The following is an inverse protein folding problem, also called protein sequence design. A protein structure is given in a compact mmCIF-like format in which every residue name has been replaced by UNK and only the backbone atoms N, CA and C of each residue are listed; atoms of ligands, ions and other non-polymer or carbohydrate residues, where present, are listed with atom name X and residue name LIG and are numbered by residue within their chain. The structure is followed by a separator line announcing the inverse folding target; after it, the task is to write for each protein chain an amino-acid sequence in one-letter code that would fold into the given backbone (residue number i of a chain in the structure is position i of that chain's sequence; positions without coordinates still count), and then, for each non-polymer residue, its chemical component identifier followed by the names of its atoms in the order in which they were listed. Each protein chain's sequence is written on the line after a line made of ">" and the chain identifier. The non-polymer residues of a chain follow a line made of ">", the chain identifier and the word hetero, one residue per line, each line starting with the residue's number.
data_IF_364942079209
#
_entry.id   IF_364942079209
#
_cell.length_a   1.000
_cell.length_b   1.000
_cell.length_c   1.000
_cell.angle_alpha   90.00
_cell.angle_beta   90.00
_cell.angle_gamma   90.00
#
_symmetry.space_group_name_H-M   'P 1'
#
loop_
_entity.id
_entity.type
_entity.pdbx_description
1 polymer ?
#
# COMPACT_ATOMS: atom_id res chain seq x y z
N UNK A 1 -14.61 -13.44 -7.50
CA UNK A 1 -14.32 -12.85 -6.26
C UNK A 1 -15.95 -13.19 -5.87
N UNK A 2 -16.57 -14.16 -4.25
CA UNK A 2 -17.80 -14.17 -4.06
C UNK A 2 -17.82 -13.19 -2.63
N UNK A 3 -18.64 -12.43 -3.07
CA UNK A 3 -19.36 -10.95 -2.46
C UNK A 3 -19.38 -11.12 -0.53
N UNK A 4 -19.41 -12.53 -0.12
CA UNK A 4 -19.25 -12.66 1.35
C UNK A 4 -17.59 -11.84 1.94
N UNK A 5 -16.78 -11.65 0.89
CA UNK A 5 -15.80 -11.46 1.80
C UNK A 5 -15.97 -9.94 2.04
N UNK A 6 -16.68 -9.05 0.67
CA UNK A 6 -16.95 -7.67 1.50
C UNK A 6 -18.02 -7.24 2.38
N UNK A 7 -18.70 -8.06 2.62
CA UNK A 7 -19.33 -8.13 4.50
C UNK A 7 -18.55 -7.38 5.43
N UNK A 8 -17.51 -8.01 5.73
CA UNK A 8 -16.94 -7.35 6.75
C UNK A 8 -16.33 -6.35 7.04
N UNK A 9 -16.70 -5.13 5.88
CA UNK A 9 -16.14 -3.85 6.00
C UNK A 9 -17.84 -2.68 6.38
N UNK A 10 -19.02 -3.57 6.63
CA UNK A 10 -19.79 -2.84 6.56
C UNK A 10 -19.91 -2.11 8.55
N UNK A 11 -19.32 -1.19 8.77
CA UNK A 11 -19.66 -0.55 9.85
C UNK A 11 -20.64 -0.11 9.99
N UNK A 12 -21.38 -0.35 10.40
CA UNK A 12 -23.00 -0.02 11.07
C UNK A 12 -22.59 1.00 12.14
N UNK A 13 -22.47 2.14 12.51
CA UNK A 13 -23.17 2.54 13.81
C UNK A 13 -24.05 2.97 14.26
N UNK A 14 -24.25 1.86 15.00
CA UNK A 14 -26.34 1.60 15.53
C UNK A 14 -26.31 2.58 16.49
N UNK A 15 -25.87 3.31 17.00
CA UNK A 15 -26.34 4.68 17.82
C UNK A 15 -26.01 5.86 17.45
N UNK A 16 -26.32 5.85 16.17
CA UNK A 16 -25.97 7.80 15.84
C UNK A 16 -27.36 8.17 15.52
N UNK A 17 -27.66 9.08 16.26
CA UNK A 17 -29.25 10.18 15.34
C UNK A 17 -28.63 10.78 13.99
N UNK A 18 -27.86 9.99 13.24
CA UNK A 18 -27.51 10.32 11.97
C UNK A 18 -28.00 9.46 11.17
N UNK A 19 -28.39 9.69 9.85
CA UNK A 19 -28.47 8.57 8.41
C UNK A 19 -26.95 7.76 8.21
N UNK A 20 -27.35 6.46 8.76
CA UNK A 20 -26.09 5.61 8.26
C UNK A 20 -25.10 5.82 7.29
N UNK A 21 -23.41 6.13 7.22
CA UNK A 21 -22.85 6.03 6.22
C UNK A 21 -22.41 4.52 5.59
N UNK A 22 -22.70 4.29 4.09
CA UNK A 22 -21.95 2.99 4.23
C UNK A 22 -21.08 3.24 2.93
N UNK A 23 -19.76 2.65 3.37
CA UNK A 23 -18.97 2.63 2.70
C UNK A 23 -18.18 1.93 1.87
N UNK A 24 -18.28 1.80 0.76
CA UNK A 24 -17.63 0.48 -0.02
C UNK A 24 -15.78 0.57 -0.43
N UNK A 25 -15.16 0.13 -0.20
CA UNK A 25 -13.68 0.59 -0.51
C UNK A 25 -13.42 -0.49 -1.72
N UNK A 26 -12.17 0.04 -2.83
CA UNK A 26 -12.08 -0.66 -3.72
C UNK A 26 -12.99 -1.53 -4.71
N UNK A 27 -14.44 -0.77 -5.16
CA UNK A 27 -15.42 -1.52 -5.68
C UNK A 27 -14.79 -1.56 -7.13
N UNK A 28 -15.36 -2.69 -7.55
CA UNK A 28 -14.67 -3.14 -8.64
C UNK A 28 -15.95 -2.97 -9.91
N UNK A 29 -16.05 -2.85 -11.07
CA UNK A 29 -17.31 -1.91 -11.61
C UNK A 29 -17.90 -3.06 -12.51
N UNK A 30 -17.30 -4.27 -11.95
CA UNK A 30 -18.62 -5.80 -12.58
C UNK A 30 -19.38 -6.57 -11.21
N UNK A 31 -19.32 -5.42 -9.90
CA UNK A 31 -19.46 -5.91 -8.79
C UNK A 31 -21.21 -5.73 -9.04
N UNK A 32 -22.43 -6.53 -9.06
CA UNK A 32 -23.51 -5.93 -9.21
C UNK A 32 -24.03 -5.51 -7.68
N UNK A 33 -24.22 -4.33 -7.46
CA UNK A 33 -24.33 -3.25 -6.15
C UNK A 33 -25.46 -3.46 -5.78
N UNK A 34 -26.40 -3.10 -7.26
CA UNK A 34 -28.15 -3.08 -7.31
C UNK A 34 -28.96 -4.51 -6.15
N UNK A 35 -27.76 -5.66 -6.35
CA UNK A 35 -28.51 -6.55 -5.42
C UNK A 35 -28.33 -7.19 -3.68
N UNK A 36 -27.41 -5.90 -3.23
CA UNK A 36 -27.08 -5.85 -2.14
C UNK A 36 -27.05 -4.36 -1.30
N UNK A 37 -27.52 -3.41 -1.93
CA UNK A 37 -27.58 -1.71 -1.23
C UNK A 37 -28.77 -2.19 -0.99
N UNK A 38 -29.64 -1.33 0.52
CA UNK A 38 -30.87 -0.97 0.44
C UNK A 38 -30.96 0.09 -0.22
N UNK A 39 -31.62 0.24 -1.14
CA UNK A 39 -31.81 1.74 -1.62
C UNK A 39 -33.24 2.05 -0.99
N UNK A 40 -32.72 2.80 0.32
CA UNK A 40 -33.74 3.64 0.92
C UNK A 40 -33.00 5.31 0.86
N UNK A 41 -33.91 5.84 0.41
CA UNK A 41 -33.93 7.76 0.25
C UNK A 41 -33.05 8.16 1.38
N UNK A 42 -32.47 7.90 2.47
CA UNK A 42 -32.05 8.01 3.59
C UNK A 42 -30.63 7.06 4.00
N UNK A 43 -29.91 6.63 3.36
CA UNK A 43 -28.77 5.99 3.52
C UNK A 43 -27.88 5.95 2.47
N UNK A 44 -26.47 6.85 2.63
CA UNK A 44 -25.80 7.74 2.03
C UNK A 44 -24.96 6.60 1.59
N UNK A 45 -24.12 6.42 0.59
CA UNK A 45 -22.93 5.32 -0.06
C UNK A 45 -21.92 6.12 -0.62
N UNK A 46 -20.89 5.79 -0.17
CA UNK A 46 -19.32 6.06 -0.85
C UNK A 46 -18.58 5.08 -0.92
N UNK A 47 -18.70 5.47 -2.46
CA UNK A 47 -17.95 3.91 -2.85
C UNK A 47 -16.43 4.75 -3.42
N UNK A 48 -15.04 4.21 -3.29
CA UNK A 48 -13.93 4.43 -3.67
C UNK A 48 -13.23 3.22 -4.51
N UNK A 49 -12.99 3.66 -5.40
CA UNK A 49 -12.15 2.64 -6.58
C UNK A 49 -10.91 3.64 -7.48
N UNK A 50 -9.71 3.00 -7.72
CA UNK A 50 -9.26 3.15 -8.72
C UNK A 50 -9.62 2.84 -10.28
N UNK A 51 -10.68 2.38 -10.67
CA UNK A 51 -10.60 2.07 -11.48
C UNK A 51 -12.12 3.34 -11.59
N UNK A 52 -12.34 4.19 -13.04
CA UNK A 52 -13.04 5.00 -13.24
C UNK A 52 -14.42 4.35 -13.70
N UNK A 53 -14.40 3.61 -14.20
CA UNK A 53 -16.00 2.98 -14.70
C UNK A 53 -16.77 2.65 -13.50
N UNK A 54 -16.52 2.74 -11.82
CA UNK A 54 -17.33 2.42 -10.97
C UNK A 54 -17.65 3.40 -10.79
N UNK A 55 -17.48 5.17 -11.84
CA UNK A 55 -18.53 6.45 -11.48
C UNK A 55 -19.89 5.30 -12.37
N UNK A 56 -20.51 4.81 -12.88
CA UNK A 56 -21.54 4.34 -13.41
C UNK A 56 -22.37 3.91 -12.08
N UNK A 57 -21.83 3.66 -10.75
CA UNK A 57 -22.85 3.39 -9.66
C UNK A 57 -22.90 4.64 -8.90
N UNK A 58 -22.75 6.10 -9.53
CA UNK A 58 -22.87 7.24 -8.70
C UNK A 58 -24.60 7.63 -9.21
N UNK A 59 -25.53 7.46 -7.86
CA UNK A 59 -26.53 8.51 -8.34
C UNK A 59 -26.96 10.15 -8.97
N UNK A 60 -24.98 10.28 -8.70
CA UNK A 60 -25.22 11.67 -8.78
C UNK A 60 -23.52 12.10 -9.25
N UNK A 61 -22.96 12.95 -9.10
CA UNK A 61 -21.56 13.39 -9.34
C UNK A 61 -20.89 12.38 -9.19
N UNK A 62 -20.00 11.79 -9.91
CA UNK A 62 -18.55 11.40 -9.77
C UNK A 62 -17.42 12.39 -9.18
N UNK A 63 -16.80 11.88 -8.12
CA UNK A 63 -15.45 12.61 -8.09
C UNK A 63 -14.59 12.04 -8.16
N UNK A 64 -13.38 12.54 -9.47
CA UNK A 64 -11.79 12.18 -9.59
C UNK A 64 -11.31 12.96 -8.27
N UNK A 65 -10.93 12.32 -7.43
CA UNK A 65 -9.62 12.57 -6.37
C UNK A 65 -8.80 12.68 -7.24
N UNK A 66 -8.16 14.02 -7.89
CA UNK A 66 -7.05 14.59 -8.00
C UNK A 66 -5.98 15.36 -7.05
N UNK A 67 -4.62 15.07 -6.67
CA UNK A 67 -3.98 15.75 -5.61
C UNK A 67 -3.33 16.80 -6.57
N UNK A 68 -3.71 17.74 -5.84
CA UNK A 68 -3.08 19.80 -6.04
C UNK A 68 -1.71 19.62 -7.18
N UNK A 69 -1.75 19.71 -8.10
CA UNK A 69 -0.68 20.48 -8.90
C UNK A 69 0.82 20.80 -8.06
N UNK A 70 1.57 20.75 -8.19
CA UNK A 70 2.98 21.56 -7.66
C UNK A 70 2.62 22.67 -7.82
N UNK A 71 1.92 23.31 -7.98
CA UNK A 71 2.12 25.51 -8.55
C UNK A 71 0.88 25.93 -7.14
N UNK A 72 0.44 24.67 -6.39
CA UNK A 72 -0.82 25.11 -5.77
C UNK A 72 0.26 25.49 -4.22
N UNK A 73 1.50 24.46 -4.17
CA UNK A 73 2.52 24.61 -3.01
C UNK A 73 3.16 25.87 -2.36
N UNK A 74 2.89 26.86 -3.73
CA UNK A 74 3.38 28.30 -3.11
C UNK A 74 2.68 28.73 -1.87
N UNK A 75 1.46 28.49 -1.51
CA UNK A 75 0.96 28.58 -0.49
C UNK A 75 1.73 28.41 1.32
N UNK A 76 2.83 27.02 0.88
CA UNK A 76 3.02 26.55 2.09
C UNK A 76 4.58 27.38 2.76
N UNK A 77 5.07 28.26 1.99
CA UNK A 77 6.11 28.88 1.72
C UNK A 77 6.76 29.63 2.99
N UNK A 78 5.72 30.60 3.74
CA UNK A 78 6.13 30.84 5.00
C UNK A 78 6.72 30.21 6.33
N UNK A 79 6.63 29.14 6.19
CA UNK A 79 7.57 28.03 7.16
C UNK A 79 8.75 27.24 7.34
N UNK A 80 9.65 27.57 7.26
CA UNK A 80 10.66 26.39 7.26
C UNK A 80 11.93 27.06 5.88
N UNK A 81 12.88 28.08 6.36
CA UNK A 81 14.28 28.28 6.10
C UNK A 81 15.28 26.99 5.55
N UNK A 82 15.68 27.11 4.10
CA UNK A 82 17.00 26.38 3.46
C UNK A 82 16.69 25.40 2.52
N UNK A 83 15.44 24.44 2.99
CA UNK A 83 15.15 23.24 2.51
C UNK A 83 14.22 23.05 1.43
N UNK A 84 13.44 23.55 1.56
CA UNK A 84 12.09 24.22 0.56
C UNK A 84 12.35 23.53 -0.95
N UNK A 85 13.01 24.34 -1.42
CA UNK A 85 13.51 24.03 -2.93
C UNK A 85 13.90 22.44 -3.09
N UNK A 86 14.39 22.18 -2.60
CA UNK A 86 14.86 20.42 -2.28
C UNK A 86 13.97 19.92 -2.00
N UNK A 87 13.36 19.98 -1.14
CA UNK A 87 11.78 19.43 -0.75
C UNK A 87 10.38 19.49 -2.00
N UNK A 88 10.15 20.59 -2.58
CA UNK A 88 9.16 20.79 -3.80
C UNK A 88 9.99 19.50 -5.45
N UNK A 89 11.23 19.58 -5.33
CA UNK A 89 11.69 18.93 -6.15
C UNK A 89 11.52 17.37 -6.12
N UNK A 90 11.93 16.83 -4.73
CA UNK A 90 11.32 15.97 -4.33
C UNK A 90 10.16 15.79 -4.55
N UNK A 91 9.65 16.16 -4.17
CA UNK A 91 7.60 15.93 -4.60
C UNK A 91 7.21 16.15 -5.88
N UNK A 92 8.01 16.82 -6.57
CA UNK A 92 8.12 16.98 -7.93
C UNK A 92 8.30 15.77 -8.94
N UNK A 93 9.61 15.57 -8.86
CA UNK A 93 10.20 13.79 -8.92
C UNK A 93 8.99 12.92 -8.69
N UNK A 94 8.64 12.61 -7.42
CA UNK A 94 7.24 11.85 -7.20
C UNK A 94 6.39 12.20 -7.77
N UNK A 95 5.87 12.82 -8.66
CA UNK A 95 4.36 13.60 -9.71
C UNK A 95 3.65 13.58 -8.54
N UNK A 96 3.64 14.29 -7.28
CA UNK A 96 2.52 14.80 -6.60
C UNK A 96 1.73 13.82 -5.84
N UNK A 97 2.56 12.71 -5.78
CA UNK A 97 1.45 10.95 -4.97
C UNK A 97 1.64 10.84 -3.88
N UNK A 98 0.91 11.13 -3.00
CA UNK A 98 0.72 11.26 -1.28
C UNK A 98 1.40 9.88 -0.60
N UNK A 99 1.00 8.61 -1.60
CA UNK A 99 2.13 7.46 -1.02
C UNK A 99 3.58 7.43 -1.23
N UNK A 100 3.68 7.93 -2.51
CA UNK A 100 5.41 8.08 -2.96
C UNK A 100 5.59 8.62 -1.71
N UNK A 101 5.31 10.48 -1.88
CA UNK A 101 6.17 11.21 -0.46
C UNK A 101 5.93 10.93 0.72
N UNK A 102 5.19 9.95 1.17
CA UNK A 102 4.98 9.81 2.31
C UNK A 102 6.37 8.26 2.50
N UNK A 103 6.50 7.33 1.70
CA UNK A 103 7.55 6.57 1.33
C UNK A 103 9.15 7.10 1.66
N UNK A 104 9.04 8.48 0.80
CA UNK A 104 10.18 9.28 0.63
C UNK A 104 10.41 9.56 2.11
N UNK A 105 9.38 10.63 2.82
CA UNK A 105 9.66 11.11 4.03
C UNK A 105 10.42 10.06 4.89
N UNK A 106 9.42 9.02 5.15
CA UNK A 106 9.52 7.62 6.31
C UNK A 106 11.07 7.06 5.46
N UNK A 107 11.96 7.17 4.40
CA UNK A 107 13.10 7.10 4.06
C UNK A 107 13.92 7.87 4.91
N UNK A 108 13.79 9.02 4.19
CA UNK A 108 14.78 10.14 4.86
C UNK A 108 14.84 9.85 6.40
N UNK A 109 13.26 10.26 7.36
CA UNK A 109 13.91 10.80 8.65
C UNK A 109 14.31 9.40 9.31
N UNK A 110 14.25 7.60 8.33
CA UNK A 110 14.55 6.36 9.18
C UNK A 110 16.32 6.46 8.71
N UNK A 111 16.58 7.46 8.58
CA UNK A 111 18.36 7.28 7.24
C UNK A 111 19.23 8.50 8.21
N UNK A 112 19.91 8.46 9.20
CA UNK A 112 20.58 9.50 9.93
C UNK A 112 21.41 9.72 8.60
N UNK A 113 22.22 9.22 7.79
CA UNK A 113 22.70 10.22 6.58
C UNK A 113 22.69 10.33 5.36
N UNK A 114 21.16 10.42 5.40
CA UNK A 114 20.32 10.65 4.25
C UNK A 114 19.90 11.97 3.94
N UNK A 115 20.21 12.63 3.68
CA UNK A 115 19.62 14.12 2.78
C UNK A 115 18.79 14.58 2.30
N UNK A 116 18.02 15.39 1.73
CA UNK A 116 17.50 15.69 0.66
C UNK A 116 18.02 15.65 -0.83
N UNK A 117 19.16 16.15 -0.85
CA UNK A 117 19.67 16.50 -2.26
C UNK A 117 20.07 14.40 -2.66
N UNK A 118 19.84 13.77 -1.52
CA UNK A 118 20.87 12.70 -1.45
C UNK A 118 20.10 11.44 -1.83
N UNK A 119 18.79 11.42 -1.30
CA UNK A 119 17.71 10.77 -1.60
C UNK A 119 16.93 10.80 -3.09
N UNK A 120 16.88 12.29 -3.44
CA UNK A 120 16.08 12.86 -4.86
C UNK A 120 17.48 12.34 -5.77
N UNK A 121 19.04 12.00 -5.38
CA UNK A 121 19.81 11.62 -6.53
C UNK A 121 19.44 9.88 -6.52
N UNK A 122 19.32 9.15 -5.19
CA UNK A 122 19.15 7.98 -4.90
C UNK A 122 17.61 7.27 -6.21
N UNK A 123 16.66 8.52 -5.85
CA UNK A 123 15.30 8.28 -6.35
C UNK A 123 15.21 8.57 -8.11
N UNK A 124 15.85 9.61 -8.57
CA UNK A 124 15.78 9.57 -10.13
C UNK A 124 16.70 8.53 -10.66
N UNK A 125 18.36 8.03 -9.93
CA UNK A 125 19.30 6.66 -10.43
C UNK A 125 18.14 5.37 -10.85
N UNK A 126 17.05 5.40 -9.49
CA UNK A 126 16.25 4.11 -9.06
C UNK A 126 15.14 3.70 -10.18
N UNK A 127 14.70 5.17 -10.09
CA UNK A 127 13.30 5.14 -11.05
C UNK A 127 13.91 4.93 -12.76
N UNK A 128 15.06 5.92 -13.11
CA UNK A 128 15.41 5.62 -14.64
C UNK A 128 15.94 4.11 -14.95
N UNK A 129 16.65 3.37 -13.69
CA UNK A 129 16.82 1.92 -14.02
C UNK A 129 15.86 1.08 -14.22
N UNK A 130 14.52 1.14 -13.30
CA UNK A 130 13.19 0.67 -13.53
C UNK A 130 12.28 0.56 -14.34
N UNK A 131 12.28 1.99 -14.92
CA UNK A 131 11.90 2.54 -16.25
C UNK A 131 12.47 1.38 -17.60
N UNK A 132 13.64 0.94 -17.47
CA UNK A 132 14.53 0.27 -18.41
C UNK A 132 14.21 -1.14 -18.60
N UNK A 133 14.02 -1.98 -17.52
CA UNK A 133 14.49 -3.29 -17.35
C UNK A 133 13.26 -4.08 -17.40
N UNK A 134 12.22 -3.54 -16.27
CA UNK A 134 10.50 -4.37 -15.90
C UNK A 134 9.94 -3.84 -16.12
N UNK A 135 9.44 -2.39 -16.20
CA UNK A 135 8.09 -1.69 -15.97
C UNK A 135 6.96 -1.24 -17.16
N UNK A 136 7.39 -2.26 -18.26
CA UNK A 136 5.95 -1.55 -19.32
C UNK A 136 5.18 -1.53 -19.58
N UNK A 137 4.66 -2.47 -18.39
CA UNK A 137 2.86 -2.53 -18.19
C UNK A 137 2.71 -1.81 -17.30
N UNK A 138 3.21 -0.74 -16.75
CA UNK A 138 2.98 -0.46 -15.13
C UNK A 138 2.48 1.26 -15.87
N UNK A 139 1.42 1.92 -15.37
CA UNK A 139 0.87 3.01 -15.29
C UNK A 139 2.30 4.01 -14.40
N UNK A 140 2.06 5.29 -14.94
CA UNK A 140 2.92 6.70 -14.27
C UNK A 140 3.01 6.38 -12.59
N UNK A 141 1.80 6.60 -12.33
CA UNK A 141 1.60 6.29 -10.72
C UNK A 141 2.07 5.02 -9.88
N UNK A 142 1.75 3.96 -10.52
CA UNK A 142 2.39 2.16 -10.27
C UNK A 142 4.27 2.48 -10.41
N UNK A 143 4.56 2.89 -11.30
CA UNK A 143 6.25 3.55 -11.75
C UNK A 143 6.81 4.09 -10.56
N UNK A 144 6.00 5.14 -10.04
CA UNK A 144 6.75 6.37 -9.29
C UNK A 144 6.73 5.44 -7.93
N UNK A 145 5.68 5.03 -7.04
CA UNK A 145 5.73 4.87 -6.06
C UNK A 145 6.10 3.39 -5.95
N UNK A 146 5.88 2.36 -6.70
CA UNK A 146 7.18 1.13 -6.60
C UNK A 146 8.76 1.80 -7.01
N UNK A 147 9.09 2.62 -7.48
CA UNK A 147 10.36 3.30 -7.26
C UNK A 147 10.81 3.88 -5.85
N UNK A 148 9.92 4.62 -5.09
CA UNK A 148 10.04 4.99 -3.84
C UNK A 148 10.07 3.85 -2.81
N UNK A 149 9.56 2.71 -3.18
CA UNK A 149 9.04 1.87 -2.32
C UNK A 149 10.54 0.96 -2.27
N UNK A 150 10.95 0.65 -3.42
CA UNK A 150 11.80 -0.05 -4.28
C UNK A 150 13.72 0.27 -3.25
N UNK A 151 13.47 1.72 -2.99
CA UNK A 151 14.46 2.28 -2.50
C UNK A 151 14.75 2.11 -0.61
N UNK A 152 13.61 1.56 -0.52
CA UNK A 152 13.20 1.64 0.92
C UNK A 152 13.38 -0.31 1.29
N UNK A 153 12.78 -0.81 -0.05
CA UNK A 153 13.31 -2.06 0.46
C UNK A 153 14.39 -2.90 0.01
N UNK A 154 15.48 -2.18 -0.68
CA UNK A 154 16.89 -2.57 -0.81
C UNK A 154 17.76 -2.19 0.25
N UNK A 155 17.34 -1.46 1.40
CA UNK A 155 17.59 -1.35 2.50
C UNK A 155 17.76 -2.44 3.52
N UNK A 156 16.46 -3.14 3.81
CA UNK A 156 15.89 -4.05 4.55
C UNK A 156 16.97 -5.06 4.42
N UNK A 157 17.37 -6.22 5.95
CA UNK A 157 18.09 -6.87 5.62
C UNK A 157 16.88 -8.59 5.05
N UNK A 158 17.95 -8.91 4.29
CA UNK A 158 17.50 -10.10 3.27
C UNK A 158 16.80 -10.79 3.96
N UNK A 159 16.36 -11.52 5.49
CA UNK A 159 15.46 -11.71 6.23
C UNK A 159 14.16 -10.99 5.64
N UNK A 160 14.02 -9.83 6.56
CA UNK A 160 13.22 -8.55 5.93
C UNK A 160 12.80 -8.30 4.72
N UNK A 161 13.32 -8.58 3.37
CA UNK A 161 12.60 -8.27 2.19
C UNK A 161 12.26 -10.22 1.99
N UNK A 162 12.97 -11.27 2.55
CA UNK A 162 12.15 -12.74 1.83
C UNK A 162 11.07 -12.00 2.56
N UNK A 163 10.48 -11.74 3.71
CA UNK A 163 9.09 -11.63 4.54
C UNK A 163 7.70 -11.29 4.00
N UNK A 164 8.83 -9.83 3.47
CA UNK A 164 7.75 -9.45 2.75
C UNK A 164 7.09 -9.52 0.99
N UNK A 165 8.39 -10.49 0.63
CA UNK A 165 8.13 -11.39 -0.64
C UNK A 165 7.09 -12.98 -0.48
N UNK A 166 6.91 -13.05 1.05
CA UNK A 166 5.75 -14.04 1.35
C UNK A 166 5.13 -13.65 1.91
N UNK A 167 4.54 -11.99 2.47
CA UNK A 167 3.54 -11.66 1.97
C UNK A 167 2.79 -11.37 0.88
N UNK A 168 3.62 -10.75 -0.03
CA UNK A 168 2.96 -11.13 -1.35
C UNK A 168 1.99 -11.85 -2.00
N UNK A 169 2.11 -12.58 -0.90
CA UNK A 169 1.31 -14.29 -1.56
C UNK A 169 -0.11 -13.99 -0.55
N UNK A 170 -0.20 -13.13 0.04
CA UNK A 170 -1.39 -13.06 0.41
C UNK A 170 -2.16 -12.44 0.10
N UNK A 171 -3.52 -11.89 0.38
CA UNK A 171 -4.81 -11.06 0.09
C UNK A 171 -4.69 -9.50 1.43
N UNK A 172 -4.57 -8.42 0.14
CA UNK A 172 -4.21 -7.07 0.66
C UNK A 172 -4.36 -7.07 2.00
N UNK A 173 -5.86 -7.47 2.37
CA UNK A 173 -6.61 -6.95 3.75
C UNK A 173 -6.94 -7.98 4.90
N UNK A 174 -6.83 -9.04 4.60
CA UNK A 174 -7.06 -9.70 5.83
C UNK A 174 -5.76 -11.18 5.82
N UNK A 175 -4.63 -10.65 6.19
CA UNK A 175 -3.45 -11.23 6.39
C UNK A 175 -3.68 -11.76 8.00
N UNK A 176 -3.90 -13.05 8.42
CA UNK A 176 -3.78 -13.42 9.76
C UNK A 176 -2.87 -13.24 10.22
N UNK A 177 -3.07 -12.52 11.55
CA UNK A 177 -2.04 -12.16 12.37
C UNK A 177 -1.16 -13.35 13.09
N UNK A 178 -2.33 -14.60 13.59
CA UNK A 178 -2.30 -15.96 14.02
C UNK A 178 -1.33 -16.44 13.25
N UNK A 179 -1.11 -16.74 12.18
CA UNK A 179 -0.45 -17.58 11.42
C UNK A 179 1.19 -16.95 11.56
N UNK A 180 1.30 -15.53 11.66
CA UNK A 180 3.06 -15.57 12.05
C UNK A 180 3.48 -15.87 13.51
N UNK A 181 2.15 -16.02 14.30
CA UNK A 181 2.09 -16.35 15.97
C UNK A 181 2.83 -18.24 15.60
N UNK A 182 1.76 -18.58 15.11
CA UNK A 182 2.67 -19.92 14.51
C UNK A 182 3.48 -20.43 14.27
N UNK A 183 3.82 -19.70 13.21
CA UNK A 183 5.27 -19.87 12.62
C UNK A 183 6.52 -19.37 13.31
N UNK A 184 6.26 -18.08 14.26
CA UNK A 184 7.39 -18.19 14.99
C UNK A 184 7.36 -19.53 16.02
N UNK A 185 6.25 -19.84 16.85
CA UNK A 185 6.76 -20.49 17.76
C UNK A 185 7.16 -22.03 17.00
N UNK A 186 6.98 -22.49 15.59
CA UNK A 186 7.12 -23.85 15.05
C UNK A 186 8.26 -24.65 15.42
N UNK A 187 8.30 -25.84 15.72
CA UNK A 187 9.60 -26.38 16.26
C UNK A 187 9.91 -27.49 15.25
N UNK A 188 9.29 -27.71 13.99
CA UNK A 188 9.22 -28.67 13.30
C UNK A 188 9.15 -29.96 13.56
N UNK A 189 8.30 -30.08 14.83
CA UNK A 189 8.12 -31.72 15.47
C UNK A 189 6.88 -32.14 14.92
N UNK A 190 6.16 -31.33 14.50
CA UNK A 190 5.07 -31.86 13.73
C UNK A 190 4.84 -32.33 12.04
N UNK A 191 6.23 -32.31 11.93
CA UNK A 191 6.75 -32.67 10.43
C UNK A 191 6.81 -33.81 10.38
N UNK A 192 6.05 -35.00 9.35
CA UNK A 192 6.33 -36.40 9.03
C UNK A 192 7.88 -36.45 8.42
N UNK A 193 8.24 -37.94 8.71
CA UNK A 193 9.59 -37.85 8.02
C UNK A 193 9.84 -37.35 6.68
N UNK A 194 8.89 -37.75 5.73
CA UNK A 194 8.89 -37.50 4.15
C UNK A 194 8.97 -36.09 4.19
N UNK A 195 8.17 -34.95 4.76
CA UNK A 195 8.13 -33.61 4.59
C UNK A 195 9.55 -33.07 5.72
N UNK A 196 9.88 -33.93 6.45
CA UNK A 196 11.41 -33.46 7.02
C UNK A 196 12.73 -33.40 5.80
N UNK A 197 12.64 -34.60 4.73
CA UNK A 197 13.41 -35.02 4.05
C UNK A 197 12.78 -34.32 2.81
N UNK A 198 12.29 -33.37 2.41
CA UNK A 198 12.03 -32.82 1.16
C UNK A 198 11.68 -31.75 1.62
N UNK A 199 11.21 -31.09 2.81
CA UNK A 199 11.35 -29.07 2.99
C UNK A 199 12.84 -29.08 3.57
N UNK A 200 14.06 -29.55 2.30
CA UNK A 200 15.03 -28.07 2.71
C UNK A 200 14.51 -26.92 2.61
N UNK A 201 13.20 -26.42 2.65
CA UNK A 201 12.70 -24.97 2.49
C UNK A 201 12.88 -24.93 4.10
N UNK A 202 12.19 -25.71 4.64
CA UNK A 202 11.59 -25.35 6.01
C UNK A 202 12.25 -25.30 6.88
N UNK A 203 13.97 -25.02 6.45
CA UNK A 203 15.02 -24.95 7.11
C UNK A 203 14.93 -23.40 7.06
N UNK A 204 14.89 -22.69 6.10
CA UNK A 204 15.02 -21.15 6.14
C UNK A 204 13.96 -20.65 6.72
N UNK A 205 12.96 -20.63 6.82
CA UNK A 205 11.22 -20.76 7.32
C UNK A 205 12.05 -20.95 8.97
N UNK A 206 12.32 -21.60 9.90
CA UNK A 206 13.00 -21.91 10.67
C UNK A 206 13.85 -20.91 11.03
N UNK A 207 15.14 -20.40 10.20
CA UNK A 207 16.19 -19.23 10.28
C UNK A 207 15.51 -17.90 10.38
N UNK A 208 14.26 -17.99 9.52
CA UNK A 208 13.69 -16.69 8.97
C UNK A 208 12.75 -16.17 10.01
N UNK A 209 11.98 -16.73 11.28
CA UNK A 209 10.97 -16.31 11.98
C UNK A 209 12.08 -16.49 13.46
N UNK A 210 13.11 -16.84 13.62
CA UNK A 210 13.95 -16.90 14.55
C UNK A 210 14.57 -15.59 14.88
N UNK A 211 15.24 -15.05 13.26
CA UNK A 211 15.96 -13.87 13.17
C UNK A 211 15.51 -12.88 13.24
N UNK A 212 13.65 -12.55 13.08
CA UNK A 212 13.07 -11.43 13.12
C UNK A 212 12.46 -11.37 14.55
N UNK A 213 13.13 -12.50 15.61
CA UNK A 213 12.01 -11.99 17.34
C UNK A 213 13.22 -12.17 17.67
N UNK A 214 14.71 -11.65 17.73
CA UNK A 214 15.77 -11.41 18.20
C UNK A 214 16.42 -10.10 18.09
#
# INVERSE_FOLDING_TARGET
>A
MRLEEIVHNMKADAYAQKPPLLVLENADPSMELDKYLPYSLHDSILITSTNEAVSHFASGQAYKFKLLDSADQHSAGNLYNGNWQLASEIVNALGCQALAVATAGAYIASTATCTLSKYLSLFKQKSNKLLNYEMKSLDSYQKTVFSAFQLSFDRLQPSTQYFIQICAFFHHTAIPIELFHYASTFTGQDLSPEEKEKNFSCRWVKAFFITLCT
#
